data_IF_188609346542
#
_entry.id   IF_188609346542
#
_cell.length_a   1.000
_cell.length_b   1.000
_cell.length_c   1.000
_cell.angle_alpha   90.00
_cell.angle_beta   90.00
_cell.angle_gamma   90.00
#
_symmetry.space_group_name_H-M   'P 1'
#
loop_
_entity.id
_entity.type
_entity.pdbx_description
1 polymer ?
#
# COMPACT_ATOMS: atom_id res chain seq x y z
N UNK A 1 13.64 -0.46 -14.13
CA UNK A 1 12.92 -1.53 -13.82
C UNK A 1 12.15 -1.02 -13.01
N UNK A 2 10.58 -1.43 -13.48
CA UNK A 2 9.24 -1.09 -12.61
C UNK A 2 9.08 -2.08 -11.49
N UNK A 3 9.40 -1.65 -10.36
CA UNK A 3 9.43 -2.66 -9.23
C UNK A 3 8.08 -2.76 -9.30
N UNK A 4 7.44 -3.78 -8.04
CA UNK A 4 5.82 -3.63 -7.45
C UNK A 4 6.24 -3.43 -5.82
N UNK A 5 5.60 -2.71 -5.28
CA UNK A 5 5.46 -3.09 -4.10
C UNK A 5 3.94 -3.51 -3.30
N UNK A 6 4.35 -4.29 -2.27
CA UNK A 6 3.03 -5.16 -2.24
C UNK A 6 2.62 -4.70 -0.49
N UNK A 7 1.31 -4.32 -0.37
CA UNK A 7 0.62 -3.92 0.65
C UNK A 7 -0.09 -5.48 0.95
N UNK A 8 0.04 -5.58 2.46
CA UNK A 8 -0.72 -6.42 3.06
C UNK A 8 -2.47 -5.96 3.89
N UNK A 9 -2.53 -4.75 4.09
CA UNK A 9 -3.57 -4.36 5.19
C UNK A 9 -4.32 -3.75 3.75
N UNK A 10 -5.49 -4.31 4.06
CA UNK A 10 -6.48 -3.60 3.02
C UNK A 10 -7.08 -2.47 2.96
N UNK A 11 -7.27 -1.69 4.52
CA UNK A 11 -7.26 -0.06 4.83
C UNK A 11 -6.28 0.75 4.01
N UNK A 12 -4.80 0.12 4.57
CA UNK A 12 -3.64 1.03 3.46
C UNK A 12 -3.77 1.02 1.98
N UNK A 13 -4.58 -0.20 1.37
CA UNK A 13 -4.30 -0.63 0.05
C UNK A 13 -5.58 0.76 -0.68
N UNK A 14 -6.87 0.65 0.11
CA UNK A 14 -7.39 1.80 -0.47
C UNK A 14 -7.64 3.07 -0.25
N UNK A 15 -6.34 3.28 1.06
CA UNK A 15 -5.85 5.08 1.40
C UNK A 15 -5.11 5.20 0.03
N UNK A 16 -4.39 4.42 -0.60
CA UNK A 16 -3.95 4.22 -1.74
C UNK A 16 -4.49 4.44 -2.85
N UNK A 17 -5.67 3.25 -2.99
CA UNK A 17 -6.65 3.63 -4.22
C UNK A 17 -7.67 4.97 -3.79
N UNK A 18 -8.16 5.49 -3.20
CA UNK A 18 -8.37 6.68 -3.02
C UNK A 18 -7.69 8.10 -3.33
N UNK A 19 -6.65 7.72 -3.10
CA UNK A 19 -5.00 8.54 -3.81
C UNK A 19 -5.38 8.43 -5.36
N UNK A 20 -5.73 7.28 -5.77
CA UNK A 20 -5.46 7.31 -7.22
C UNK A 20 -4.59 6.47 -7.83
N UNK A 21 -3.66 5.54 -6.97
CA UNK A 21 -3.22 4.56 -7.35
C UNK A 21 -3.67 3.02 -7.25
N UNK A 22 -3.67 2.70 -8.45
CA UNK A 22 -3.88 1.61 -8.91
C UNK A 22 -3.01 0.29 -8.34
N UNK A 23 -4.54 -0.96 -7.80
CA UNK A 23 -3.21 -2.32 -7.52
C UNK A 23 -3.58 -3.59 -8.44
N UNK A 24 -3.19 -4.78 -8.38
CA UNK A 24 -3.67 -5.74 -8.62
C UNK A 24 -3.97 -6.69 -6.71
N UNK A 25 -4.70 -7.20 -6.93
CA UNK A 25 -5.09 -8.06 -5.59
C UNK A 25 -4.82 -9.97 -6.15
N UNK A 26 -4.01 -10.47 -5.17
CA UNK A 26 -3.67 -12.07 -5.17
C UNK A 26 -3.69 -12.55 -3.44
N UNK A 27 -4.05 -13.83 -3.34
CA UNK A 27 -3.63 -14.66 -2.55
C UNK A 27 -2.69 -14.89 -2.34
N UNK A 28 -1.78 -15.05 -1.90
CA UNK A 28 -0.19 -15.30 -1.21
C UNK A 28 -0.62 -17.02 -1.05
N UNK A 29 -0.24 -17.89 -2.03
CA UNK A 29 -0.52 -19.55 -2.00
C UNK A 29 0.70 -20.05 -0.62
N UNK A 30 1.01 -19.60 0.14
CA UNK A 30 1.46 -19.90 0.80
C UNK A 30 1.29 -19.62 2.39
N UNK A 31 0.79 -18.25 2.31
CA UNK A 31 0.29 -17.80 3.83
C UNK A 31 -1.34 -17.79 3.38
N UNK A 32 -1.77 -17.91 2.76
CA UNK A 32 -3.97 -17.75 2.45
C UNK A 32 -3.93 -15.93 2.45
N UNK A 33 -2.63 -14.95 2.58
CA UNK A 33 -2.95 -13.83 2.43
C UNK A 33 -3.03 -12.81 1.55
N UNK A 34 -4.15 -11.73 1.54
CA UNK A 34 -4.59 -10.63 0.69
C UNK A 34 -3.18 -9.85 0.74
N UNK A 35 -2.75 -10.01 -0.65
CA UNK A 35 -1.72 -9.05 -1.27
C UNK A 35 -2.22 -7.90 -2.30
N UNK A 36 -1.51 -6.46 -1.99
CA UNK A 36 -2.73 -5.54 -2.96
C UNK A 36 -0.80 -5.31 -3.39
N UNK A 37 -0.89 -5.26 -5.06
CA UNK A 37 0.38 -5.00 -5.26
C UNK A 37 0.24 -3.78 -6.48
N UNK A 38 1.01 -2.63 -5.85
CA UNK A 38 1.51 -1.79 -6.60
C UNK A 38 2.28 -1.37 -7.71
N UNK A 39 2.39 -0.47 -8.57
CA UNK A 39 3.67 -0.04 -9.32
C UNK A 39 4.37 1.03 -8.18
N UNK A 40 5.25 0.43 -8.06
CA UNK A 40 6.85 1.19 -7.48
C UNK A 40 7.14 2.39 -8.07
N UNK A 41 6.40 3.67 -8.00
CA UNK A 41 7.10 4.81 -8.89
C UNK A 41 7.32 6.02 -7.79
N UNK A 42 7.77 7.25 -7.93
CA UNK A 42 7.80 8.14 -6.84
C UNK A 42 7.02 8.61 -6.22
N UNK A 43 5.93 9.08 -6.82
CA UNK A 43 4.72 9.27 -6.71
C UNK A 43 4.08 8.42 -5.15
N UNK A 44 3.96 7.30 -5.71
CA UNK A 44 3.37 6.10 -4.53
C UNK A 44 4.29 6.00 -3.62
N UNK A 45 5.85 6.47 -3.83
CA UNK A 45 6.74 6.06 -2.64
C UNK A 45 6.41 7.41 -1.74
N UNK A 46 6.38 8.50 -2.59
CA UNK A 46 5.88 9.73 -1.51
C UNK A 46 4.57 9.65 -0.92
N UNK A 47 3.67 9.26 -1.23
CA UNK A 47 2.36 8.85 -0.81
C UNK A 47 2.23 7.83 0.31
N UNK A 48 2.51 6.92 0.30
CA UNK A 48 3.21 6.39 1.02
C UNK A 48 3.79 6.61 2.34
N UNK A 49 5.01 7.03 2.27
CA UNK A 49 5.40 7.47 3.32
C UNK A 49 4.21 8.73 3.76
N UNK A 50 3.89 9.83 3.52
CA UNK A 50 2.68 10.65 4.08
C UNK A 50 1.73 10.26 4.66
N UNK A 51 1.47 8.95 4.01
CA UNK A 51 0.21 8.18 4.93
C UNK A 51 0.83 7.98 6.31
N UNK A 52 1.82 6.90 6.25
CA UNK A 52 3.02 6.55 7.44
C UNK A 52 2.89 7.60 8.39
N UNK A 53 3.82 8.89 7.74
CA UNK A 53 4.16 9.85 8.95
C UNK A 53 2.56 10.09 9.33
N UNK A 54 1.49 10.52 8.56
CA UNK A 54 -0.37 10.39 9.39
C UNK A 54 -0.38 9.80 10.47
N UNK A 55 -0.20 8.52 10.22
CA UNK A 55 -0.53 7.63 10.90
C UNK A 55 0.09 7.59 12.08
N UNK A 56 1.44 7.90 12.07
CA UNK A 56 2.83 8.30 13.18
C UNK A 56 1.51 9.28 14.01
N UNK A 57 1.42 10.42 13.35
CA UNK A 57 0.77 11.51 13.94
C UNK A 57 -0.31 11.30 14.72
N UNK A 58 -1.30 11.28 14.34
CA UNK A 58 -2.57 10.39 15.38
C UNK A 58 -2.32 8.91 15.91
N UNK A 59 -1.34 8.36 15.84
CA UNK A 59 -1.19 7.32 16.50
C UNK A 59 -1.41 7.23 17.94
N UNK A 60 -2.54 7.42 18.60
CA UNK A 60 -3.08 6.99 20.20
C UNK A 60 -2.50 5.96 20.54
N UNK A 61 -2.15 5.35 21.34
CA UNK A 61 -2.08 4.62 22.13
C UNK A 61 -3.27 3.81 23.42
#
# INVERSE_FOLDING_TARGET
MIGCFHVKKLYLADSLSYLGFRYMKFTDKFTGDMVYSFKDTDQFRMALNDLLNLKEKYRNN
#
